data_IF_002794565441
#
_entry.id   IF_002794565441
#
_cell.length_a   1.000
_cell.length_b   1.000
_cell.length_c   1.000
_cell.angle_alpha   90.00
_cell.angle_beta   90.00
_cell.angle_gamma   90.00
#
_symmetry.space_group_name_H-M   'P 1'
#
loop_
_entity.id
_entity.type
_entity.pdbx_description
1 polymer ?
#
# COMPACT_ATOMS: atom_id res chain seq x y z
N UNK A 1 -9.24 -20.49 17.64
CA UNK A 1 -9.02 -20.03 16.40
C UNK A 1 -7.29 -18.91 16.54
N UNK A 2 -6.50 -19.38 15.29
CA UNK A 2 -5.35 -18.79 15.67
C UNK A 2 -5.02 -17.15 15.43
N UNK A 3 -6.55 -16.45 15.27
CA UNK A 3 -7.32 -15.28 15.22
C UNK A 3 -7.69 -14.94 16.61
N UNK A 4 -7.25 -15.23 17.41
CA UNK A 4 -8.26 -14.82 19.20
C UNK A 4 -7.98 -12.88 19.15
N UNK A 5 -9.37 -12.80 19.47
CA UNK A 5 -9.15 -11.24 19.25
C UNK A 5 -8.32 -10.64 20.33
N UNK A 6 -6.85 -10.44 20.04
CA UNK A 6 -6.09 -10.36 20.91
C UNK A 6 -6.03 -8.35 20.68
N UNK A 7 -6.11 -7.92 21.28
CA UNK A 7 -5.55 -6.45 21.70
C UNK A 7 -4.48 -6.11 21.33
N UNK A 8 -3.87 -7.24 21.22
CA UNK A 8 -1.57 -7.19 20.47
C UNK A 8 -1.49 -7.48 19.45
N UNK A 9 -2.87 -7.45 18.60
CA UNK A 9 -2.27 -7.56 16.98
C UNK A 9 -2.66 -6.18 16.77
N UNK A 10 -1.46 -5.70 15.81
CA UNK A 10 -1.19 -4.57 15.03
C UNK A 10 -1.25 -4.90 13.24
N UNK A 11 -1.92 -3.98 12.35
CA UNK A 11 -2.17 -3.34 11.67
C UNK A 11 -1.24 -2.21 10.91
N UNK A 12 -1.00 -2.24 9.75
CA UNK A 12 -0.33 -1.62 9.42
C UNK A 12 -1.15 -1.95 7.94
N UNK A 13 -1.97 -0.81 7.02
CA UNK A 13 -2.32 -0.81 5.59
C UNK A 13 -1.52 0.09 5.29
N UNK A 14 -0.81 -0.06 4.14
CA UNK A 14 0.02 0.55 3.37
C UNK A 14 -0.50 0.27 1.43
N UNK A 15 -0.88 1.75 0.98
CA UNK A 15 -1.81 1.43 0.13
C UNK A 15 -1.81 2.65 -0.43
N UNK A 16 -2.29 2.55 -2.52
CA UNK A 16 -2.20 3.47 -3.18
C UNK A 16 -1.27 3.38 -3.95
N UNK A 17 -0.75 3.99 -5.23
CA UNK A 17 0.00 4.50 -6.11
C UNK A 17 1.22 5.06 -6.08
N UNK A 18 1.90 5.20 -6.86
CA UNK A 18 2.98 6.11 -7.05
C UNK A 18 3.13 7.56 -7.40
N UNK A 19 1.75 7.95 -7.81
CA UNK A 19 2.01 8.91 -8.13
C UNK A 19 0.38 9.13 -8.91
N UNK A 20 -0.49 10.48 -8.67
CA UNK A 20 -1.66 10.13 -9.57
C UNK A 20 -1.83 9.37 -10.79
N UNK A 21 -1.13 9.39 -11.60
CA UNK A 21 -1.37 8.16 -12.77
C UNK A 21 -1.09 6.25 -12.49
N UNK A 22 -0.97 6.71 -11.03
CA UNK A 22 -1.07 5.04 -10.71
C UNK A 22 -1.74 4.76 -9.59
N UNK A 23 -2.20 6.07 -8.79
CA UNK A 23 -3.44 5.81 -7.88
C UNK A 23 -4.67 5.48 -7.96
N UNK A 24 -4.92 4.22 -8.87
CA UNK A 24 -6.20 3.60 -9.17
C UNK A 24 -7.19 3.37 -7.92
N UNK A 25 -8.67 3.30 -8.28
CA UNK A 25 -10.01 3.61 -7.32
C UNK A 25 -9.85 2.03 -6.64
N UNK A 26 -9.27 1.26 -7.62
CA UNK A 26 -9.09 -0.33 -7.10
C UNK A 26 -8.17 -0.74 -5.81
N UNK A 27 -7.21 0.42 -5.86
CA UNK A 27 -6.66 0.18 -4.83
C UNK A 27 -7.14 1.25 -3.79
N UNK A 28 -8.17 1.85 -3.52
CA UNK A 28 -8.82 2.15 -2.51
C UNK A 28 -9.87 1.28 -2.19
N UNK A 29 -10.77 0.71 -3.13
CA UNK A 29 -11.53 -0.53 -2.46
C UNK A 29 -10.53 -1.72 -2.39
N UNK A 30 -9.65 -2.09 -2.42
CA UNK A 30 -9.00 -3.07 -1.55
C UNK A 30 -8.66 -2.71 -0.28
N UNK A 31 -8.28 -1.42 0.03
CA UNK A 31 -8.35 -1.07 1.53
C UNK A 31 -9.51 -1.32 2.40
N UNK A 32 -10.60 -0.74 1.84
CA UNK A 32 -12.30 -0.42 1.89
C UNK A 32 -12.46 -2.11 2.46
N UNK A 33 -12.37 -2.85 0.83
CA UNK A 33 -12.52 -4.46 1.43
C UNK A 33 -11.64 -4.70 2.54
N UNK A 34 -10.44 -4.86 3.13
CA UNK A 34 -9.96 -5.30 4.05
C UNK A 34 -10.65 -5.09 5.10
N UNK A 35 -10.87 -3.08 5.39
CA UNK A 35 -11.43 -2.78 6.09
C UNK A 35 -12.92 -3.79 7.09
N UNK A 36 -13.61 -3.72 5.68
CA UNK A 36 -14.62 -4.56 6.34
C UNK A 36 -14.89 -5.74 6.73
N UNK A 37 -13.69 -6.73 6.25
CA UNK A 37 -13.45 -8.55 6.25
C UNK A 37 -12.62 -8.11 8.15
N UNK A 38 -11.88 -7.34 8.34
CA UNK A 38 -11.04 -7.97 9.20
C UNK A 38 -11.99 -8.36 10.79
N UNK A 39 -13.06 -8.04 11.16
CA UNK A 39 -13.88 -8.54 12.15
C UNK A 39 -13.97 -9.83 11.90
N UNK A 40 -14.36 -10.48 10.80
CA UNK A 40 -14.65 -11.18 9.91
C UNK A 40 -13.47 -12.56 10.59
N UNK A 41 -12.25 -11.14 10.32
CA UNK A 41 -10.96 -12.77 10.55
C UNK A 41 -10.42 -12.78 11.52
N UNK A 42 -11.49 -12.24 13.04
CA UNK A 42 -10.64 -12.35 14.23
C UNK A 42 -10.07 -11.05 14.33
N UNK A 43 -9.96 -9.69 13.51
CA UNK A 43 -8.88 -8.81 13.81
C UNK A 43 -9.89 -7.27 14.35
N UNK A 44 -11.15 -7.16 14.46
CA UNK A 44 -11.49 -6.49 15.19
C UNK A 44 -11.03 -5.58 15.75
N UNK A 45 -10.62 -5.91 17.06
CA UNK A 45 -10.40 -5.44 18.03
C UNK A 45 -8.64 -4.76 18.34
N UNK A 46 -7.96 -4.98 16.97
CA UNK A 46 -6.95 -4.50 16.65
C UNK A 46 -6.66 -3.36 16.13
N UNK A 47 -5.19 -3.10 16.55
CA UNK A 47 -4.85 -1.23 16.30
C UNK A 47 -4.47 -1.53 14.85
N UNK A 48 -5.27 -0.52 14.14
CA UNK A 48 -4.86 -0.18 12.85
C UNK A 48 -4.76 1.16 12.27
N UNK A 49 -3.21 1.21 11.77
CA UNK A 49 -2.67 2.29 10.59
C UNK A 49 -3.41 2.07 9.35
N UNK A 50 -3.61 2.96 8.62
CA UNK A 50 -3.64 3.13 7.75
C UNK A 50 -2.65 4.30 6.81
N UNK A 51 -1.92 4.10 5.70
CA UNK A 51 -1.23 5.44 5.43
C UNK A 51 -1.30 4.94 3.10
N UNK A 52 -2.01 5.81 2.98
CA UNK A 52 -2.45 5.63 1.68
C UNK A 52 -2.06 6.72 0.80
N UNK A 53 -1.62 6.94 -0.35
CA UNK A 53 -1.10 7.93 -1.40
C UNK A 53 -0.27 9.20 -0.49
N UNK A 54 -0.84 9.78 -0.96
CA UNK A 54 -0.22 11.52 -0.48
C UNK A 54 -0.30 11.50 1.02
N UNK A 55 -1.68 10.51 1.63
CA UNK A 55 -1.93 10.37 2.76
C UNK A 55 -3.08 11.71 2.98
N UNK A 56 -2.83 12.80 3.90
CA UNK A 56 -3.95 14.05 4.49
C UNK A 56 -4.41 15.06 3.01
N UNK A 57 -3.56 15.38 2.73
CA UNK A 57 -3.69 15.68 1.22
C UNK A 57 -4.97 16.01 0.67
N UNK A 58 -5.84 16.93 0.33
CA UNK A 58 -6.84 17.68 -0.36
C UNK A 58 -6.81 17.06 -1.64
N UNK A 59 -5.88 16.44 -2.27
CA UNK A 59 -5.34 16.55 -3.51
C UNK A 59 -6.51 15.84 -4.72
N UNK A 60 -6.59 15.63 -5.63
CA UNK A 60 -7.43 14.70 -6.53
C UNK A 60 -6.49 14.00 -7.39
N UNK A 61 -5.73 13.20 -6.27
CA UNK A 61 -5.29 11.54 -6.64
C UNK A 61 -5.23 10.78 -7.32
N UNK A 62 -6.83 10.37 -7.08
CA UNK A 62 -7.05 9.15 -7.40
C UNK A 62 -7.83 9.02 -8.31
N UNK A 63 -7.22 8.10 -9.62
CA UNK A 63 -7.89 8.07 -10.12
C UNK A 63 -9.16 6.79 -10.70
N UNK A 64 -10.45 7.53 -11.87
CA UNK A 64 -11.05 6.53 -11.73
C UNK A 64 -11.53 6.48 -12.70
N UNK A 65 -12.22 5.72 -13.77
CA UNK A 65 -12.99 5.46 -14.93
C UNK A 65 -14.32 6.28 -14.56
N UNK A 66 -14.99 7.21 -15.48
CA UNK A 66 -16.19 7.37 -15.60
C UNK A 66 -16.82 6.99 -16.97
N UNK A 67 -17.43 5.72 -17.49
CA UNK A 67 -18.35 5.89 -18.97
C UNK A 67 -18.98 7.11 -19.66
N UNK A 68 -19.65 7.89 -18.69
CA UNK A 68 -20.18 9.03 -19.21
C UNK A 68 -19.48 10.23 -19.37
N UNK A 69 -18.20 10.30 -18.83
CA UNK A 69 -17.52 11.54 -19.25
C UNK A 69 -17.23 11.72 -20.50
N UNK A 70 -17.95 12.46 -21.55
CA UNK A 70 -16.70 12.85 -22.30
C UNK A 70 -16.13 13.93 -22.45
N UNK A 71 -14.64 13.71 -23.03
CA UNK A 71 -13.84 14.43 -23.11
C UNK A 71 -13.93 15.83 -23.62
N UNK A 72 -13.69 16.58 -23.54
CA UNK A 72 -14.36 17.83 -23.87
C UNK A 72 -13.56 18.19 -25.77
N UNK A 73 -14.49 18.36 -26.54
CA UNK A 73 -13.25 18.09 -27.94
C UNK A 73 -12.34 19.37 -28.00
N UNK A 74 -11.84 20.61 -27.31
CA UNK A 74 -10.98 20.73 -27.43
C UNK A 74 -9.80 20.16 -27.33
N UNK A 75 -10.02 19.32 -25.80
CA UNK A 75 -9.10 18.33 -25.08
C UNK A 75 -8.17 17.50 -26.16
N UNK A 76 -9.30 16.73 -26.97
CA UNK A 76 -9.07 16.21 -28.04
C UNK A 76 -8.35 16.03 -29.08
N UNK A 77 -8.07 17.84 -29.37
CA UNK A 77 -7.64 18.14 -30.74
C UNK A 77 -6.33 18.87 -29.87
N UNK A 78 -6.11 19.20 -29.13
CA UNK A 78 -5.00 19.72 -28.01
C UNK A 78 -4.07 18.05 -27.92
N UNK A 79 -4.68 16.99 -27.36
CA UNK A 79 -4.27 15.63 -27.46
C UNK A 79 -3.53 14.98 -28.68
N UNK A 80 -4.54 15.26 -29.77
CA UNK A 80 -4.17 14.78 -30.93
C UNK A 80 -2.67 15.33 -30.96
N UNK A 81 -2.75 16.99 -31.38
CA UNK A 81 -1.84 18.26 -31.54
C UNK A 81 -0.51 17.71 -31.15
N UNK A 82 -0.06 17.29 -29.66
CA UNK A 82 0.78 16.73 -29.01
C UNK A 82 1.10 15.81 -28.80
N UNK A 83 0.59 14.78 -29.02
CA UNK A 83 0.80 13.23 -29.20
C UNK A 83 0.49 12.58 -27.94
N UNK A 84 -0.53 13.40 -27.15
CA UNK A 84 -0.76 13.21 -25.45
C UNK A 84 -2.21 12.52 -25.39
N UNK A 85 -2.75 11.64 -26.47
CA UNK A 85 -3.84 10.85 -26.67
C UNK A 85 -4.36 9.70 -24.93
N UNK A 86 -2.74 9.48 -24.45
CA UNK A 86 -3.20 8.26 -23.40
C UNK A 86 -3.75 9.13 -22.18
N UNK A 87 -4.64 8.50 -21.36
CA UNK A 87 -5.25 9.09 -20.24
C UNK A 87 -5.89 10.39 -20.55
N UNK A 88 -6.35 10.91 -21.14
CA UNK A 88 -7.36 11.87 -21.22
C UNK A 88 -8.57 11.85 -20.65
N UNK A 89 -9.09 10.76 -20.78
CA UNK A 89 -10.49 10.38 -20.59
C UNK A 89 -10.17 9.86 -19.18
N UNK A 90 -8.91 10.19 -18.31
CA UNK A 90 -8.94 9.96 -16.72
C UNK A 90 -9.41 11.11 -16.00
N UNK A 91 -10.16 10.40 -14.83
CA UNK A 91 -10.83 11.13 -14.03
C UNK A 91 -10.22 11.52 -12.71
N UNK A 92 -10.12 11.97 -11.52
CA UNK A 92 -9.09 11.91 -10.92
C UNK A 92 -10.03 12.82 -9.30
N UNK A 93 -10.21 12.26 -8.40
CA UNK A 93 -11.19 12.77 -7.28
C UNK A 93 -10.07 12.22 -5.97
N UNK A 94 -10.21 13.10 -5.06
CA UNK A 94 -9.75 12.74 -3.65
C UNK A 94 -9.96 11.44 -2.83
N UNK A 95 -9.09 10.66 -2.09
CA UNK A 95 -9.85 9.34 -2.01
C UNK A 95 -10.43 9.79 -0.51
N UNK A 96 -11.25 8.29 -0.25
CA UNK A 96 -12.63 8.32 0.86
C UNK A 96 -12.22 7.51 1.98
N UNK A 97 -10.40 7.25 2.11
CA UNK A 97 -10.46 6.33 3.06
C UNK A 97 -9.84 7.14 4.61
N UNK A 98 -9.61 8.01 4.42
CA UNK A 98 -9.16 9.55 5.41
C UNK A 98 -8.15 8.67 6.28
N UNK A 99 -6.78 8.57 5.70
CA UNK A 99 -5.74 7.45 6.13
C UNK A 99 -5.01 8.44 7.14
N UNK A 100 -4.23 7.85 8.00
CA UNK A 100 -3.86 8.18 8.88
C UNK A 100 -2.17 8.79 8.15
N UNK A 101 -1.57 9.35 7.77
CA UNK A 101 -0.43 9.26 6.64
C UNK A 101 -0.60 8.79 5.47
N UNK A 102 0.79 9.88 4.96
CA UNK A 102 0.84 9.41 3.07
C UNK A 102 2.12 7.47 3.41
N UNK A 103 1.54 6.97 2.46
CA UNK A 103 2.78 5.32 1.86
C UNK A 103 3.94 5.68 1.24
N UNK A 104 4.49 5.79 2.82
CA UNK A 104 5.75 6.12 2.30
C UNK A 104 6.86 4.98 3.55
N UNK A 105 7.87 5.14 3.24
CA UNK A 105 9.22 4.42 4.09
C UNK A 105 9.26 5.03 5.09
N UNK A 106 9.21 6.74 5.52
CA UNK A 106 9.54 7.52 6.96
C UNK A 106 7.75 6.84 8.12
N UNK A 107 6.92 6.76 6.87
CA UNK A 107 5.90 6.47 7.98
C UNK A 107 5.66 4.76 8.27
N UNK A 108 6.51 4.10 7.45
CA UNK A 108 6.43 2.61 7.66
C UNK A 108 7.77 2.51 8.51
N UNK A 109 8.73 3.26 8.77
CA UNK A 109 9.87 3.46 10.01
C UNK A 109 9.09 3.84 11.20
N UNK A 110 8.65 5.00 11.35
CA UNK A 110 7.49 5.46 12.37
C UNK A 110 7.10 4.27 13.02
N UNK A 111 6.21 3.94 12.30
CA UNK A 111 5.21 2.29 13.04
C UNK A 111 6.28 1.67 13.48
N UNK A 112 6.99 1.12 12.54
CA UNK A 112 8.15 -0.20 12.98
C UNK A 112 8.67 0.26 14.45
N UNK A 113 8.89 1.70 14.59
CA UNK A 113 9.95 1.90 15.81
C UNK A 113 8.50 1.80 17.34
N UNK A 114 7.31 1.99 16.68
CA UNK A 114 6.46 1.97 17.77
C UNK A 114 6.45 0.28 18.50
N UNK A 115 6.46 -0.68 17.56
CA UNK A 115 6.80 -2.09 17.60
C UNK A 115 7.95 -2.49 18.62
N UNK A 116 9.41 -1.77 18.22
CA UNK A 116 10.15 -2.28 18.79
C UNK A 116 10.64 -1.60 20.72
N UNK A 117 9.38 -0.74 20.50
CA UNK A 117 9.53 -0.30 21.91
C UNK A 117 8.94 -0.96 22.83
N UNK A 118 8.28 -2.31 21.79
CA UNK A 118 7.40 -3.43 23.31
C UNK A 118 8.12 -4.54 22.87
N UNK A 119 8.34 -5.02 24.83
CA UNK A 119 8.40 -6.54 24.61
C UNK A 119 7.62 -7.75 24.99
N UNK A 120 6.46 -7.05 24.19
CA UNK A 120 5.43 -8.03 24.34
C UNK A 120 5.14 -8.90 23.36
N UNK A 121 4.71 -10.15 23.64
CA UNK A 121 4.23 -10.95 22.42
C UNK A 121 3.10 -10.40 22.12
N UNK A 122 3.42 -10.09 20.15
CA UNK A 122 2.89 -9.13 19.73
C UNK A 122 2.62 -9.66 18.41
N UNK A 123 1.19 -9.60 17.53
CA UNK A 123 1.14 -9.63 15.98
C UNK A 123 1.12 -8.88 15.11
N UNK A 124 2.08 -8.88 14.15
CA UNK A 124 2.17 -7.44 12.93
C UNK A 124 1.65 -8.06 12.37
N UNK A 125 0.56 -7.31 11.33
CA UNK A 125 -0.01 -7.75 10.11
C UNK A 125 0.34 -6.05 9.40
N UNK A 126 0.85 -6.52 7.56
CA UNK A 126 1.29 -5.37 6.69
C UNK A 126 0.71 -6.17 5.97
N UNK A 127 -0.71 -5.27 5.14
CA UNK A 127 -1.25 -5.38 4.20
C UNK A 127 -1.08 -3.92 3.29
N UNK A 128 -0.15 -4.75 2.06
CA UNK A 128 0.00 -3.63 1.30
C UNK A 128 -0.23 -4.10 -0.41
N UNK A 129 -0.87 -2.74 -0.41
CA UNK A 129 -1.65 -2.96 -2.02
C UNK A 129 -1.46 -1.68 -2.72
N UNK A 130 -0.84 -2.09 -4.19
CA UNK A 130 -0.26 -0.92 -5.09
C UNK A 130 0.44 -1.80 -6.59
N UNK A 131 1.03 -1.22 -6.55
CA UNK A 131 2.08 -1.76 -7.79
C UNK A 131 3.67 -2.10 -6.79
N UNK A 132 3.81 -3.34 -8.03
CA UNK A 132 5.21 -3.68 -7.71
C UNK A 132 6.22 -3.91 -8.97
N UNK A 133 7.20 -3.57 -8.35
CA UNK A 133 8.33 -4.12 -9.79
C UNK A 133 9.28 -4.95 -9.30
N UNK A 134 9.60 -5.82 -10.32
CA UNK A 134 10.69 -7.05 -10.72
C UNK A 134 12.22 -6.55 -10.17
N UNK A 135 12.36 -7.42 -9.31
CA UNK A 135 14.14 -7.73 -8.88
C UNK A 135 14.84 -7.36 -10.76
N UNK A 136 16.25 -6.88 -10.00
CA UNK A 136 17.12 -6.99 -10.97
C UNK A 136 18.13 -8.13 -11.70
N UNK A 137 18.54 -7.92 -12.67
CA UNK A 137 18.78 -9.34 -13.00
C UNK A 137 19.83 -10.55 -12.40
N UNK A 138 20.62 -9.57 -11.45
CA UNK A 138 21.23 -10.28 -9.96
C UNK A 138 21.00 -10.93 -9.35
N UNK A 139 19.71 -10.19 -8.40
CA UNK A 139 18.85 -10.43 -7.70
C UNK A 139 17.65 -10.64 -8.03
N UNK A 140 16.97 -11.71 -9.07
CA UNK A 140 15.46 -11.58 -8.91
C UNK A 140 14.13 -11.66 -8.56
N UNK A 141 15.21 -11.93 -6.55
CA UNK A 141 13.80 -11.97 -5.67
C UNK A 141 13.85 -10.59 -4.70
N UNK A 142 14.57 -9.70 -5.25
CA UNK A 142 14.89 -8.64 -4.66
C UNK A 142 13.57 -7.68 -5.43
N UNK A 143 12.65 -8.16 -5.15
CA UNK A 143 11.39 -7.58 -6.14
C UNK A 143 11.00 -6.31 -5.27
N UNK A 144 10.14 -5.46 -5.98
CA UNK A 144 9.75 -3.61 -5.32
C UNK A 144 8.53 -3.16 -5.35
N UNK A 145 8.07 -2.60 -3.63
CA UNK A 145 7.28 -2.16 -4.03
C UNK A 145 6.98 -0.93 -3.74
N UNK A 146 6.36 -0.38 -4.33
CA UNK A 146 6.15 1.43 -5.08
C UNK A 146 5.12 1.70 -4.04
N UNK A 147 5.77 3.11 -3.48
CA UNK A 147 5.38 3.85 -2.25
C UNK A 147 4.86 4.85 -3.30
N UNK A 148 3.94 6.12 -2.50
CA UNK A 148 4.15 7.35 -2.91
C UNK A 148 5.24 8.48 -3.18
N UNK A 149 5.37 8.86 -4.39
CA UNK A 149 6.57 9.97 -4.48
C UNK A 149 7.35 9.22 -5.44
N UNK A 150 7.11 7.81 -5.85
CA UNK A 150 7.65 7.21 -6.73
C UNK A 150 8.95 6.27 -5.80
N UNK A 151 8.53 6.49 -4.76
CA UNK A 151 9.54 5.73 -3.37
C UNK A 151 9.23 4.22 -3.59
N UNK A 152 10.60 3.50 -3.30
CA UNK A 152 10.83 2.17 -3.59
C UNK A 152 11.15 1.40 -2.24
N UNK A 153 9.94 0.54 -2.25
CA UNK A 153 10.55 0.03 -0.56
C UNK A 153 10.78 -1.23 -1.59
N UNK A 154 12.13 -2.27 -1.06
CA UNK A 154 12.80 -3.40 -1.92
C UNK A 154 12.38 -4.60 -0.69
N UNK A 155 12.42 -5.49 -0.86
CA UNK A 155 12.23 -7.09 -0.38
C UNK A 155 13.33 -6.86 0.60
N UNK A 156 14.67 -6.57 0.57
CA UNK A 156 16.06 -6.90 1.18
C UNK A 156 15.35 -5.62 1.91
N UNK A 157 15.41 -4.71 2.02
CA UNK A 157 14.94 -3.54 2.96
C UNK A 157 14.22 -3.71 3.75
N UNK A 158 12.52 -4.05 3.43
CA UNK A 158 11.35 -4.79 4.60
C UNK A 158 12.46 -5.79 5.52
N UNK A 159 13.32 -6.45 4.46
CA UNK A 159 13.78 -7.76 5.87
C UNK A 159 14.52 -7.28 6.65
N UNK A 160 15.80 -6.26 6.31
CA UNK A 160 16.26 -5.76 7.45
C UNK A 160 15.71 -4.90 8.53
N UNK A 161 14.55 -4.13 8.09
CA UNK A 161 13.86 -3.58 8.94
C UNK A 161 12.91 -3.93 10.01
N UNK A 162 12.47 -5.67 9.24
CA UNK A 162 11.64 -6.51 10.52
C UNK A 162 12.19 -6.97 11.32
N UNK A 163 13.53 -7.73 10.98
CA UNK A 163 15.20 -8.05 12.05
C UNK A 163 15.48 -7.49 13.61
N UNK A 164 15.10 -6.18 12.97
CA UNK A 164 15.21 -5.06 14.07
C UNK A 164 13.95 -5.24 15.47
N UNK A 165 12.89 -6.08 15.00
CA UNK A 165 11.59 -6.23 15.92
C UNK A 165 11.78 -7.21 16.53
N UNK A 166 11.89 -7.32 18.28
CA UNK A 166 11.79 -8.57 19.15
C UNK A 166 11.26 -9.54 19.18
N UNK A 167 12.26 -10.64 19.32
CA UNK A 167 11.80 -11.95 18.78
C UNK A 167 10.70 -12.58 19.06
N UNK A 168 9.58 -11.85 20.11
CA UNK A 168 8.76 -12.49 20.69
C UNK A 168 7.29 -12.02 19.55
N UNK A 169 8.18 -10.85 18.55
CA UNK A 169 6.92 -10.74 17.87
C UNK A 169 7.16 -11.20 16.22
N UNK A 170 5.81 -11.68 15.97
CA UNK A 170 5.80 -12.22 15.10
C UNK A 170 4.84 -11.40 13.84
N UNK A 171 4.99 -11.59 12.68
CA UNK A 171 4.73 -10.70 11.40
C UNK A 171 4.19 -11.03 10.11
N UNK A 172 3.34 -10.95 10.13
CA UNK A 172 2.29 -11.51 8.47
C UNK A 172 2.27 -10.35 7.65
N UNK A 173 2.94 -10.90 6.52
CA UNK A 173 2.86 -9.95 4.94
C UNK A 173 2.20 -10.24 4.87
N UNK A 174 0.83 -9.53 3.89
CA UNK A 174 -0.31 -9.83 2.90
C UNK A 174 0.16 -8.83 1.79
N UNK A 175 0.65 -9.19 0.98
CA UNK A 175 1.03 -8.47 -0.68
C UNK A 175 0.01 -8.74 -1.65
N UNK A 176 -0.33 -7.48 -1.78
CA UNK A 176 -1.58 -7.34 -3.26
C UNK A 176 -0.50 -6.37 -4.22
N UNK A 177 -0.31 -7.10 -5.06
CA UNK A 177 1.09 -6.15 -6.58
C UNK A 177 1.47 -7.54 -7.37
N UNK A 178 1.78 -6.74 -7.91
CA UNK A 178 2.81 -7.97 -9.47
C UNK A 178 4.31 -7.88 -8.69
N UNK A 179 4.38 -8.99 -8.51
CA UNK A 179 6.16 -9.36 -8.62
C UNK A 179 5.47 -9.54 -6.71
N UNK A 180 4.97 -10.01 -6.07
CA UNK A 180 4.74 -10.27 -4.79
C UNK A 180 5.48 -11.12 -4.28
N UNK A 181 5.71 -12.29 -5.19
CA UNK A 181 6.50 -13.64 -5.01
C UNK A 181 7.65 -13.44 -4.34
N UNK A 182 8.26 -12.05 -4.84
CA UNK A 182 9.94 -11.76 -3.84
C UNK A 182 9.36 -11.80 -2.55
N UNK A 183 8.48 -11.09 -1.64
CA UNK A 183 8.13 -10.64 -0.44
C UNK A 183 7.77 -12.30 0.53
N UNK A 184 7.51 -13.55 -0.30
CA UNK A 184 6.88 -14.60 -0.02
C UNK A 184 8.37 -15.43 0.58
N UNK A 185 9.29 -15.08 -0.33
CA UNK A 185 11.07 -15.95 -0.08
C UNK A 185 11.35 -15.18 1.52
N UNK A 186 10.78 -13.94 2.03
CA UNK A 186 11.07 -13.81 3.45
C UNK A 186 11.13 -14.80 4.77
N UNK A 187 10.42 -15.58 4.52
CA UNK A 187 9.49 -16.69 4.95
C UNK A 187 10.61 -17.86 5.15
N UNK A 188 11.60 -18.17 4.08
CA UNK A 188 12.42 -19.24 3.87
C UNK A 188 13.66 -19.08 4.58
N UNK A 189 13.91 -17.77 4.75
CA UNK A 189 15.42 -17.37 5.20
C UNK A 189 15.46 -17.48 6.88
#
# INVERSE_FOLDING_TARGET
SPWSTDKRSHILVLGGGYSPSGNQVSLESNVKYFRKIRSKIGLGEASMHTYFADGKEKGRDLQFYDPDFAVPQVNLILAELFGKTKGISNQYRSNKLLPDGTASIPNLDKWLSQRKKSDLIQKNIIYFTGHGGKGDSKNPHNTTAYLWSNSRLKVNELVKKLDELPLKQSTILVMVQCYSGGFANILFQ
#
